data_IF_675456023194
#
_entry.id   IF_675456023194
#
_cell.length_a   1.000
_cell.length_b   1.000
_cell.length_c   1.000
_cell.angle_alpha   90.00
_cell.angle_beta   90.00
_cell.angle_gamma   90.00
#
_symmetry.space_group_name_H-M   'P 1'
#
loop_
_entity.id
_entity.type
_entity.pdbx_description
1 polymer ?
#
# COMPACT_ATOMS: atom_id res chain seq x y z
N UNK A 1 9.14 42.51 -6.70
CA UNK A 1 8.69 41.71 -7.80
C UNK A 1 9.28 40.38 -7.11
N UNK A 2 8.10 39.39 -6.47
CA UNK A 2 8.99 38.35 -5.56
C UNK A 2 8.17 36.59 -6.66
N UNK A 3 9.36 36.44 -6.65
CA UNK A 3 9.10 34.71 -7.17
C UNK A 3 9.38 33.88 -6.50
N UNK A 4 9.37 33.86 -5.05
CA UNK A 4 9.96 32.79 -4.54
C UNK A 4 9.23 32.51 -3.57
N UNK A 5 7.98 31.48 -3.76
CA UNK A 5 7.16 30.93 -2.43
C UNK A 5 6.76 29.49 -3.19
N UNK A 6 6.47 29.20 -4.26
CA UNK A 6 5.22 27.95 -4.24
C UNK A 6 5.85 26.86 -4.83
N UNK A 7 7.41 26.92 -4.41
CA UNK A 7 7.93 25.23 -4.26
C UNK A 7 7.89 24.29 -3.00
N UNK A 8 8.05 25.07 -1.95
CA UNK A 8 8.09 24.51 -0.77
C UNK A 8 6.30 24.21 -0.09
N UNK A 9 5.34 24.66 -0.59
CA UNK A 9 4.06 23.84 0.12
C UNK A 9 4.11 22.97 -0.78
N UNK A 10 4.70 22.17 -1.87
CA UNK A 10 4.09 21.44 -2.66
C UNK A 10 4.32 19.94 -2.11
N UNK A 11 5.80 19.69 -1.43
CA UNK A 11 6.46 18.16 -0.62
C UNK A 11 5.54 18.00 0.66
N UNK A 12 4.44 18.89 1.30
CA UNK A 12 3.63 18.10 2.39
C UNK A 12 2.76 17.41 1.59
N UNK A 13 2.25 17.37 0.00
CA UNK A 13 1.20 16.83 -0.22
C UNK A 13 1.42 15.32 -0.80
N UNK A 14 2.77 15.27 -1.28
CA UNK A 14 3.71 13.70 -2.23
C UNK A 14 3.66 12.89 -1.04
N UNK A 15 3.51 13.44 0.53
CA UNK A 15 3.91 12.50 1.24
C UNK A 15 3.06 12.20 2.46
N UNK A 16 1.89 12.04 1.92
CA UNK A 16 0.13 12.02 2.90
C UNK A 16 -0.24 10.82 2.59
N UNK A 17 0.24 10.09 2.08
CA UNK A 17 -0.61 8.79 1.77
C UNK A 17 0.13 7.92 3.31
N UNK A 18 -0.73 7.65 3.69
CA UNK A 18 -0.44 6.69 4.98
C UNK A 18 -1.04 5.52 5.26
N UNK A 19 -0.16 4.19 5.88
CA UNK A 19 -0.51 2.67 5.87
C UNK A 19 -0.90 2.13 7.32
N UNK A 20 -1.34 1.53 7.79
CA UNK A 20 -1.68 0.73 8.92
C UNK A 20 -1.86 -0.30 8.78
N UNK A 21 -1.11 -1.50 9.09
CA UNK A 21 0.55 -1.37 9.96
C UNK A 21 1.82 -0.72 8.43
N UNK A 22 2.91 -0.06 8.75
CA UNK A 22 3.27 0.75 7.36
C UNK A 22 4.70 0.04 6.83
N UNK A 23 5.10 -0.93 8.09
CA UNK A 23 6.64 -1.78 8.23
C UNK A 23 6.31 -2.89 7.87
N UNK A 24 5.17 -3.81 8.59
CA UNK A 24 5.38 -5.53 8.88
C UNK A 24 3.88 -5.51 9.25
N UNK A 25 3.62 -6.78 8.35
CA UNK A 25 1.97 -7.81 9.14
C UNK A 25 3.14 -8.88 9.33
N UNK A 26 2.17 -9.48 10.30
CA UNK A 26 2.73 -11.13 10.62
C UNK A 26 1.62 -12.21 10.93
N UNK A 27 1.89 -13.37 10.39
CA UNK A 27 1.30 -14.60 10.73
C UNK A 27 1.75 -15.61 11.35
N UNK A 28 0.91 -16.09 12.64
CA UNK A 28 1.04 -17.23 13.56
C UNK A 28 1.14 -18.84 13.01
N UNK A 29 1.82 -19.28 13.54
CA UNK A 29 1.63 -20.74 13.39
C UNK A 29 0.79 -20.88 14.15
N UNK A 30 -0.29 -22.07 13.67
CA UNK A 30 -0.22 -23.27 12.46
C UNK A 30 -0.54 -22.52 11.58
N UNK A 31 0.28 -22.69 10.45
CA UNK A 31 -0.27 -22.31 8.63
C UNK A 31 -1.01 -23.34 7.81
N UNK A 32 -2.10 -23.96 8.85
CA UNK A 32 -2.39 -25.22 8.21
C UNK A 32 -3.96 -24.43 7.92
N UNK A 33 -4.26 -23.54 8.65
CA UNK A 33 -5.45 -22.56 8.33
C UNK A 33 -5.82 -21.73 7.21
N UNK A 34 -6.27 -21.04 7.24
CA UNK A 34 -6.51 -19.43 6.24
C UNK A 34 -6.48 -18.32 7.54
N UNK A 35 -5.30 -17.76 7.28
CA UNK A 35 -5.32 -16.16 8.41
C UNK A 35 -5.73 -15.45 7.45
N UNK A 36 -6.38 -14.44 8.14
CA UNK A 36 -6.40 -12.97 7.62
C UNK A 36 -5.87 -11.61 8.63
N UNK A 37 -5.17 -10.62 7.17
CA UNK A 37 -5.09 -9.35 7.88
C UNK A 37 -5.53 -8.26 7.85
N UNK A 38 -5.28 -7.13 7.59
CA UNK A 38 -5.33 -6.12 7.20
C UNK A 38 -4.31 -4.76 7.04
N UNK A 39 -4.49 -4.34 6.03
CA UNK A 39 -3.64 -3.11 5.68
C UNK A 39 -4.47 -1.94 5.17
N UNK A 40 -5.01 -1.04 6.27
CA UNK A 40 -5.44 0.55 6.08
C UNK A 40 -4.39 1.32 5.65
N UNK A 41 -5.19 1.95 4.42
CA UNK A 41 -4.26 2.91 3.47
C UNK A 41 -5.42 4.46 3.08
N UNK A 42 -4.70 5.09 3.77
CA UNK A 42 -5.67 6.53 4.04
C UNK A 42 -4.90 7.28 2.81
N UNK A 43 -5.34 8.43 2.27
CA UNK A 43 -5.23 9.09 1.67
C UNK A 43 -5.28 10.39 2.52
N UNK A 44 -4.12 10.85 2.86
CA UNK A 44 -4.45 12.44 3.04
C UNK A 44 -4.21 13.38 2.69
N UNK A 45 -4.08 12.96 0.94
CA UNK A 45 -3.87 14.75 0.08
C UNK A 45 -5.10 15.07 -0.35
N UNK A 46 -5.13 15.85 -0.70
CA UNK A 46 -6.23 17.20 -1.57
C UNK A 46 -6.58 16.78 -2.82
N UNK A 47 -5.70 15.59 -3.55
CA UNK A 47 -6.17 14.73 -4.51
C UNK A 47 -6.56 13.31 -4.57
N UNK A 48 -7.17 12.79 -5.81
CA UNK A 48 -7.14 11.64 -5.84
C UNK A 48 -6.16 11.25 -5.97
N UNK A 49 -6.02 9.65 -5.39
CA UNK A 49 -4.66 8.84 -5.86
C UNK A 49 -5.09 7.23 -6.61
N UNK A 50 -4.55 7.08 -7.39
CA UNK A 50 -4.35 5.56 -8.20
C UNK A 50 -3.20 4.43 -7.11
N UNK A 51 -3.91 3.86 -6.88
CA UNK A 51 -3.11 2.60 -5.67
C UNK A 51 -3.20 1.59 -6.49
N UNK A 52 -1.84 0.30 -6.34
CA UNK A 52 -2.18 -0.70 -6.46
C UNK A 52 -1.12 -2.03 -5.32
N UNK A 53 -1.24 -3.20 -5.44
CA UNK A 53 -0.57 -3.70 -4.78
C UNK A 53 0.30 -4.81 -5.20
N UNK A 54 1.08 -5.26 -5.04
CA UNK A 54 2.00 -6.09 -5.62
C UNK A 54 2.62 -7.20 -4.80
N UNK A 55 2.91 -8.60 -4.97
CA UNK A 55 3.62 -9.62 -3.46
C UNK A 55 4.36 -10.31 -4.35
N UNK A 56 5.83 -10.96 -3.77
CA UNK A 56 6.17 -11.51 -3.97
C UNK A 56 5.89 -13.57 -3.74
N UNK A 57 4.54 -13.63 -2.30
CA UNK A 57 4.03 -14.41 -1.69
C UNK A 57 2.51 -15.22 -2.52
N UNK A 58 2.57 -14.67 -4.48
CA UNK A 58 1.61 -14.91 -5.02
C UNK A 58 0.68 -16.21 -4.67
N UNK A 59 1.36 -17.36 -4.54
CA UNK A 59 0.72 -18.34 -3.96
C UNK A 59 0.32 -18.71 -3.02
N UNK A 60 0.52 -17.87 -2.01
CA UNK A 60 0.29 -18.03 -0.79
C UNK A 60 -0.49 -17.19 -0.54
N UNK A 61 -0.69 -16.18 -0.72
CA UNK A 61 -1.30 -14.95 -0.14
C UNK A 61 -2.58 -14.97 -1.23
N UNK A 62 -3.83 -14.53 -1.11
CA UNK A 62 -4.64 -13.70 -1.77
C UNK A 62 -5.25 -12.35 -1.04
N UNK A 63 -5.31 -11.25 -1.83
CA UNK A 63 -5.65 -9.92 -1.63
C UNK A 63 -6.80 -9.78 -1.92
N UNK A 64 -7.12 -9.06 -1.58
CA UNK A 64 -8.98 -9.02 -1.47
C UNK A 64 -9.20 -8.02 -2.60
N UNK A 65 -8.42 -6.93 -2.49
CA UNK A 65 -8.11 -5.64 -3.71
C UNK A 65 -6.77 -5.67 -3.91
N UNK A 66 -6.35 -5.26 -5.36
CA UNK A 66 -5.25 -5.15 -5.93
C UNK A 66 -4.72 -3.84 -6.37
N UNK A 67 -5.51 -3.27 -6.47
CA UNK A 67 -5.81 -1.55 -7.21
C UNK A 67 -7.30 -0.88 -6.82
N UNK A 68 -6.81 0.42 -7.45
CA UNK A 68 -8.47 1.17 -7.36
C UNK A 68 -7.99 2.53 -7.34
N UNK A 69 -8.98 3.57 -7.25
CA UNK A 69 -8.96 4.91 -6.45
C UNK A 69 -8.88 5.36 -5.30
N UNK A 70 -8.46 6.24 -4.75
CA UNK A 70 -8.56 6.39 -3.44
C UNK A 70 -9.07 8.28 -3.40
N UNK A 71 -10.14 8.62 -2.92
CA UNK A 71 -10.70 9.85 -2.76
C UNK A 71 -9.36 10.70 -1.66
N UNK A 72 -9.67 11.99 -2.01
CA UNK A 72 -8.77 12.53 -1.05
C UNK A 72 -9.35 12.51 0.52
N UNK A 73 -8.52 12.61 1.64
CA UNK A 73 -9.20 12.40 2.72
C UNK A 73 -10.48 11.16 3.01
N UNK A 74 -10.11 9.95 2.23
CA UNK A 74 -10.74 8.57 2.30
C UNK A 74 -9.63 7.87 2.95
N UNK A 75 -10.11 6.30 3.50
CA UNK A 75 -9.44 4.97 3.91
C UNK A 75 -9.55 3.81 3.15
N UNK A 76 -9.07 3.14 3.21
CA UNK A 76 -9.63 1.49 2.68
C UNK A 76 -8.93 0.22 3.14
N UNK A 77 -9.21 -0.55 3.60
CA UNK A 77 -9.09 -1.43 4.71
C UNK A 77 -8.55 -2.88 3.37
N UNK A 78 -7.37 -3.09 2.83
CA UNK A 78 -7.12 -4.11 2.34
C UNK A 78 -6.95 -4.93 3.01
N UNK A 79 -8.00 -6.41 2.45
CA UNK A 79 -7.67 -7.64 3.20
C UNK A 79 -6.64 -8.42 2.47
N UNK A 80 -5.78 -9.13 3.32
CA UNK A 80 -4.70 -10.15 3.14
C UNK A 80 -4.92 -11.45 3.70
N UNK A 81 -5.09 -12.75 3.17
CA UNK A 81 -5.24 -13.83 3.57
C UNK A 81 -4.01 -14.56 2.90
N UNK A 82 -3.64 -15.31 4.37
CA UNK A 82 -2.67 -16.50 3.71
C UNK A 82 -3.53 -17.55 3.64
N UNK A 83 -3.30 -18.07 2.56
CA UNK A 83 -4.02 -19.70 1.90
C UNK A 83 -2.66 -20.63 3.36
N UNK A 84 -3.70 -22.05 3.65
CA UNK A 84 -2.85 -22.69 3.91
C UNK A 84 -1.58 -23.10 3.58
N UNK A 85 -0.28 -23.15 3.95
CA UNK A 85 0.76 -23.05 3.17
C UNK A 85 2.13 -24.24 4.41
N UNK A 86 2.43 -25.37 4.00
CA UNK A 86 3.72 -25.63 4.34
C UNK A 86 4.82 -24.03 4.38
N UNK A 87 4.78 -23.23 5.05
CA UNK A 87 5.84 -22.27 4.84
C UNK A 87 7.27 -22.17 5.88
N UNK A 88 8.36 -22.13 5.81
CA UNK A 88 9.65 -22.22 6.29
C UNK A 88 10.06 -20.64 7.10
N UNK A 89 11.03 -21.41 7.98
CA UNK A 89 11.90 -20.19 8.38
C UNK A 89 13.05 -19.40 7.03
N UNK A 90 13.17 -17.80 7.28
CA UNK A 90 14.55 -17.56 5.92
C UNK A 90 13.31 -17.07 5.03
N UNK A 91 12.11 -16.62 4.95
CA UNK A 91 11.29 -16.35 3.78
C UNK A 91 11.28 -14.70 4.04
N UNK A 92 11.85 -14.14 2.78
CA UNK A 92 11.66 -12.71 3.02
C UNK A 92 10.58 -11.89 2.04
N UNK A 93 9.29 -12.83 2.28
CA UNK A 93 8.04 -12.23 1.85
C UNK A 93 7.26 -10.59 1.71
N UNK A 94 7.26 -10.12 1.08
CA UNK A 94 7.12 -8.63 1.03
C UNK A 94 5.35 -8.45 0.55
N UNK A 95 4.54 -6.95 0.47
CA UNK A 95 3.75 -6.72 0.18
C UNK A 95 4.35 -4.70 -0.34
N UNK A 96 4.31 -4.74 -2.28
CA UNK A 96 5.01 -3.23 -2.35
C UNK A 96 3.56 -2.55 -3.04
N UNK A 97 3.33 -1.75 -2.12
CA UNK A 97 2.18 -0.89 -2.91
C UNK A 97 3.19 0.29 -3.64
N UNK A 98 1.99 0.67 -5.03
CA UNK A 98 2.49 2.29 -5.57
C UNK A 98 1.29 2.83 -5.89
N UNK A 99 1.73 4.08 -5.37
CA UNK A 99 0.77 5.11 -5.36
C UNK A 99 0.99 6.13 -5.98
N UNK A 100 -0.43 7.02 -6.41
CA UNK A 100 0.30 8.03 -7.51
C UNK A 100 -0.97 9.24 -7.72
N UNK A 101 -0.64 10.42 -7.51
CA UNK A 101 -2.24 11.16 -8.14
C UNK A 101 -2.38 11.27 -9.15
N UNK A 102 -3.95 11.12 -9.22
CA UNK A 102 -4.52 11.44 -10.80
C UNK A 102 -4.70 13.19 -10.99
N UNK A 103 -4.25 13.25 -12.39
CA UNK A 103 -4.52 14.34 -13.08
C UNK A 103 -6.38 14.16 -13.04
N UNK A 104 -6.79 14.96 -12.51
CA UNK A 104 -8.76 14.98 -12.69
C UNK A 104 -9.05 15.71 -13.72
N UNK A 105 -7.96 16.69 -14.38
CA UNK A 105 -8.52 17.12 -16.06
C UNK A 105 -8.05 15.76 -17.21
N UNK A 106 -7.16 14.95 -17.04
CA UNK A 106 -6.52 14.51 -17.73
C UNK A 106 -6.98 12.88 -17.51
N UNK A 107 -7.52 12.57 -16.38
CA UNK A 107 -7.99 11.08 -15.66
C UNK A 107 -7.01 9.88 -15.59
N UNK A 108 -5.78 10.52 -15.71
CA UNK A 108 -4.61 9.57 -15.70
C UNK A 108 -3.27 9.89 -14.51
N UNK A 109 -2.69 9.05 -14.12
CA UNK A 109 -2.13 8.88 -13.02
C UNK A 109 -0.67 9.62 -13.23
N UNK A 110 -0.14 10.42 -12.66
CA UNK A 110 1.16 11.91 -12.82
C UNK A 110 2.14 10.94 -12.55
N UNK A 111 3.67 10.80 -13.48
CA UNK A 111 4.27 9.76 -13.35
C UNK A 111 5.57 10.26 -12.28
N UNK A 112 5.36 11.37 -11.98
CA UNK A 112 6.57 11.95 -10.92
C UNK A 112 5.99 11.92 -10.26
N UNK A 113 4.39 11.95 -9.43
CA UNK A 113 3.90 11.60 -8.43
C UNK A 113 4.11 10.18 -7.67
N UNK A 114 4.48 9.40 -8.53
CA UNK A 114 4.41 8.08 -8.22
C UNK A 114 5.50 7.75 -6.74
N UNK A 115 5.28 6.89 -5.74
CA UNK A 115 5.64 6.47 -4.58
C UNK A 115 5.74 5.35 -4.57
N UNK A 116 6.02 4.50 -3.88
CA UNK A 116 6.40 2.86 -3.14
C UNK A 116 6.12 3.01 -2.01
N UNK A 117 5.60 2.06 -1.33
CA UNK A 117 5.66 1.61 0.00
C UNK A 117 5.85 0.35 0.05
N UNK A 118 6.61 -0.39 0.73
CA UNK A 118 7.36 -2.06 1.00
C UNK A 118 7.20 -2.02 2.68
N UNK A 119 6.11 -3.53 2.26
CA UNK A 119 5.58 -3.65 4.12
C UNK A 119 5.92 -5.33 3.96
N UNK A 120 6.47 -5.61 4.96
CA UNK A 120 7.30 -7.10 4.96
C UNK A 120 6.47 -7.92 5.56
N UNK A 121 6.57 -8.95 5.23
CA UNK A 121 5.83 -10.83 5.72
C UNK A 121 6.07 -11.15 6.83
N UNK A 122 5.85 -11.29 8.00
CA UNK A 122 6.90 -11.86 8.56
C UNK A 122 6.01 -13.16 9.18
N UNK A 123 7.16 -14.72 9.09
CA UNK A 123 5.95 -15.99 9.57
C UNK A 123 6.63 -16.01 10.97
N UNK A 124 5.53 -16.36 11.99
CA UNK A 124 6.18 -16.72 13.20
C UNK A 124 5.79 -17.90 13.64
N UNK A 125 6.81 -18.67 13.76
CA UNK A 125 6.91 -20.32 13.85
C UNK A 125 7.03 -20.58 14.83
#
# INVERSE_FOLDING_TARGET
>A
MSEHSEYEENDCAYNAVSFEPSKRISFNAPFTIRQKCCIRLTNNAQHTIQWSVRTTAQRRLYIGKKCGLLLPFHSLAISIHLIPCICSPGKFDRLTFTTAIVDEQQNLAVPTSQRRQTILIHYNF
#
